data_IF_135733984470
#
_entry.id   IF_135733984470
#
_cell.length_a   1.000
_cell.length_b   1.000
_cell.length_c   1.000
_cell.angle_alpha   90.00
_cell.angle_beta   90.00
_cell.angle_gamma   90.00
#
_symmetry.space_group_name_H-M   'P 1'
#
loop_
_entity.id
_entity.type
_entity.pdbx_description
1 polymer ?
#
# COMPACT_ATOMS: atom_id res chain seq x y z
N UNK A 1 18.94 47.86 50.27
CA UNK A 1 17.51 47.43 49.25
C UNK A 1 17.73 47.00 48.26
N UNK A 2 18.49 47.19 47.15
CA UNK A 2 18.76 46.57 45.72
C UNK A 2 19.31 45.12 45.62
N UNK A 3 19.83 44.43 46.49
CA UNK A 3 20.38 43.17 46.07
C UNK A 3 19.31 42.24 45.96
N UNK A 4 18.40 42.32 46.63
CA UNK A 4 17.73 41.37 47.55
C UNK A 4 16.30 40.98 46.27
N UNK A 5 16.37 42.32 45.33
CA UNK A 5 15.06 42.41 43.93
C UNK A 5 15.90 41.81 42.79
N UNK A 6 17.08 41.63 42.63
CA UNK A 6 17.90 41.42 41.38
C UNK A 6 17.58 39.85 41.33
N UNK A 7 17.87 38.87 42.82
CA UNK A 7 17.90 37.53 43.32
C UNK A 7 16.42 36.96 42.93
N UNK A 8 15.59 37.85 43.45
CA UNK A 8 14.17 37.11 43.09
C UNK A 8 13.31 37.24 41.44
N UNK A 9 14.08 38.04 40.79
CA UNK A 9 13.68 38.01 39.63
C UNK A 9 14.23 37.11 38.92
N UNK A 10 15.82 36.86 38.90
CA UNK A 10 16.58 35.30 38.53
C UNK A 10 16.39 34.17 38.72
N UNK A 11 15.42 33.77 40.05
CA UNK A 11 14.65 32.65 40.29
C UNK A 11 13.30 32.41 39.56
N UNK A 12 12.76 33.54 39.35
CA UNK A 12 11.01 33.35 38.85
C UNK A 12 11.59 33.12 37.30
N UNK A 13 12.65 33.68 36.74
CA UNK A 13 13.11 33.19 35.47
C UNK A 13 13.39 31.82 35.00
N UNK A 14 14.03 31.49 36.34
CA UNK A 14 14.58 29.98 36.44
C UNK A 14 13.11 29.13 36.31
N UNK A 15 12.57 29.55 37.17
CA UNK A 15 11.41 28.32 37.94
C UNK A 15 10.36 28.85 36.46
N UNK A 16 10.26 30.07 36.06
CA UNK A 16 9.45 29.81 34.94
C UNK A 16 10.36 29.42 33.50
N UNK A 17 11.19 28.94 33.20
CA UNK A 17 11.69 28.39 32.53
C UNK A 17 11.68 26.82 32.36
N UNK A 18 11.58 26.15 33.70
CA UNK A 18 11.51 24.66 34.07
C UNK A 18 10.09 24.35 34.04
N UNK A 19 8.82 25.21 34.45
CA UNK A 19 7.80 25.23 34.38
C UNK A 19 7.48 25.07 32.47
N UNK A 20 8.17 26.01 31.88
CA UNK A 20 8.03 26.00 30.37
C UNK A 20 8.49 24.56 29.99
N UNK A 21 9.82 24.14 30.19
CA UNK A 21 10.28 22.65 30.09
C UNK A 21 9.78 21.73 30.27
N UNK A 22 8.75 21.69 31.72
CA UNK A 22 7.96 20.83 32.09
C UNK A 22 6.64 20.64 30.88
N UNK A 23 6.22 21.89 30.31
CA UNK A 23 5.00 21.45 29.84
C UNK A 23 5.16 21.55 28.53
N UNK A 24 6.53 21.54 27.90
CA UNK A 24 6.64 21.30 26.53
C UNK A 24 7.12 19.62 26.34
N UNK A 25 7.98 19.41 27.67
CA UNK A 25 8.04 18.04 27.57
C UNK A 25 6.52 17.07 28.16
N UNK A 26 5.87 17.66 28.39
CA UNK A 26 4.36 17.09 28.71
C UNK A 26 2.99 16.99 27.12
N UNK A 27 3.55 18.13 26.82
CA UNK A 27 3.48 17.93 25.24
C UNK A 27 3.66 16.81 23.87
N UNK A 28 5.33 16.50 24.23
CA UNK A 28 5.91 15.76 23.64
C UNK A 28 5.74 14.17 23.45
N UNK A 29 5.47 13.85 24.56
CA UNK A 29 4.13 12.85 24.89
C UNK A 29 2.81 12.16 25.16
N UNK A 30 2.04 13.34 24.09
CA UNK A 30 0.71 12.71 23.64
C UNK A 30 1.36 11.90 22.54
N UNK A 31 1.45 10.86 22.65
CA UNK A 31 1.70 9.67 21.49
C UNK A 31 -0.16 9.67 21.53
N UNK A 32 -0.59 9.67 20.25
CA UNK A 32 -2.32 9.62 19.88
C UNK A 32 -2.01 8.00 20.43
N UNK A 33 -2.44 7.87 21.59
CA UNK A 33 -3.03 6.43 21.84
C UNK A 33 -4.38 6.18 20.88
N UNK A 34 -4.12 5.01 19.86
CA UNK A 34 -5.28 4.78 18.67
C UNK A 34 -6.23 4.59 19.46
N UNK A 35 -6.98 5.35 19.65
CA UNK A 35 -8.05 5.45 20.74
C UNK A 35 -8.96 4.26 19.96
N UNK A 36 -9.40 2.85 20.03
CA UNK A 36 -10.09 1.67 19.56
C UNK A 36 -11.35 2.30 19.90
N UNK A 37 -12.24 2.03 19.51
CA UNK A 37 -13.59 2.63 19.99
C UNK A 37 -13.74 1.17 20.70
N UNK A 38 -14.62 1.78 22.10
CA UNK A 38 -15.48 0.72 23.14
C UNK A 38 -16.29 0.09 22.36
N UNK A 39 -17.05 -0.05 21.54
CA UNK A 39 -18.16 -0.06 20.71
C UNK A 39 -17.63 -1.26 19.58
N UNK A 40 -17.32 -2.68 19.43
CA UNK A 40 -16.66 -3.38 18.23
C UNK A 40 -17.76 -4.16 17.78
N UNK A 41 -18.23 -4.40 16.21
CA UNK A 41 -19.10 -5.34 15.65
C UNK A 41 -17.81 -6.41 15.32
N UNK A 42 -18.21 -7.69 15.58
CA UNK A 42 -17.43 -8.49 15.22
C UNK A 42 -18.14 -9.55 14.28
N UNK A 43 -17.52 -9.81 12.92
CA UNK A 43 -18.57 -10.80 12.25
C UNK A 43 -17.18 -11.94 12.09
N UNK A 44 -17.38 -13.00 12.59
CA UNK A 44 -16.52 -14.21 12.64
C UNK A 44 -16.72 -15.22 11.97
N UNK A 45 -16.14 -16.04 11.18
CA UNK A 45 -16.58 -17.20 10.78
C UNK A 45 -16.35 -18.43 11.69
N UNK A 46 -16.69 -19.73 11.00
CA UNK A 46 -16.65 -20.54 11.41
C UNK A 46 -15.23 -21.41 11.59
N UNK A 47 -14.67 -20.88 10.64
CA UNK A 47 -13.30 -21.79 9.94
C UNK A 47 -12.10 -20.60 10.69
N UNK A 48 -11.31 -21.01 11.34
CA UNK A 48 -10.34 -20.20 12.00
C UNK A 48 -9.26 -19.17 10.95
N UNK A 49 -9.33 -19.80 10.04
CA UNK A 49 -7.92 -19.67 8.77
C UNK A 49 -8.72 -18.96 7.49
N UNK A 50 -10.46 -18.53 7.78
CA UNK A 50 -11.79 -18.11 7.13
C UNK A 50 -11.58 -18.70 5.81
N UNK A 51 -10.90 -19.56 5.59
CA UNK A 51 -10.87 -20.71 3.81
C UNK A 51 -11.93 -21.86 3.72
N UNK A 52 -12.39 -21.60 2.68
CA UNK A 52 -13.75 -22.65 2.64
C UNK A 52 -13.30 -23.67 1.35
N UNK A 53 -13.84 -24.26 0.69
CA UNK A 53 -13.83 -25.12 -0.63
C UNK A 53 -14.70 -24.37 -1.35
N UNK A 54 -14.85 -24.16 -2.66
CA UNK A 54 -15.85 -23.65 -3.08
C UNK A 54 -17.25 -24.70 -3.06
N UNK A 55 -18.30 -24.73 -2.95
CA UNK A 55 -19.41 -25.34 -2.58
C UNK A 55 -19.77 -25.73 -1.04
N UNK A 56 -18.39 -25.58 -0.31
CA UNK A 56 -18.87 -25.31 0.85
C UNK A 56 -19.97 -24.34 1.62
N UNK A 57 -20.36 -23.94 2.74
CA UNK A 57 -21.33 -23.12 3.72
C UNK A 57 -20.69 -23.03 4.69
N UNK A 58 -20.22 -21.52 4.61
CA UNK A 58 -19.49 -20.67 5.92
C UNK A 58 -20.17 -20.26 6.76
N UNK A 59 -20.41 -20.29 8.01
CA UNK A 59 -21.23 -19.80 9.11
C UNK A 59 -20.44 -18.24 9.47
N UNK A 60 -21.46 -17.51 9.58
CA UNK A 60 -20.59 -16.69 10.18
C UNK A 60 -21.68 -15.92 11.25
N UNK A 61 -20.72 -15.90 12.33
CA UNK A 61 -21.31 -15.35 13.50
C UNK A 61 -21.34 -13.43 13.99
N UNK A 62 -22.56 -13.21 13.87
CA UNK A 62 -22.53 -11.72 14.64
C UNK A 62 -22.30 -11.33 15.41
N UNK A 63 -21.56 -10.17 16.42
CA UNK A 63 -22.12 -9.96 17.66
C UNK A 63 -21.52 -8.39 17.51
N UNK A 64 -22.03 -7.52 18.71
CA UNK A 64 -21.80 -6.25 19.12
C UNK A 64 -21.13 -6.12 20.98
N UNK A 65 -20.32 -5.70 20.76
CA UNK A 65 -19.60 -5.69 22.11
C UNK A 65 -19.18 -4.38 22.81
N UNK A 66 -19.40 -3.94 23.79
CA UNK A 66 -18.89 -2.60 24.61
C UNK A 66 -18.06 -3.49 25.64
N UNK A 67 -17.00 -2.71 25.51
CA UNK A 67 -15.31 -3.57 26.23
C UNK A 67 -15.37 -4.80 26.36
N UNK A 68 -15.87 -5.77 25.08
CA UNK A 68 -15.74 -7.07 25.48
C UNK A 68 -17.13 -7.80 26.47
N UNK A 69 -18.11 -6.69 26.38
CA UNK A 69 -19.59 -7.31 27.13
C UNK A 69 -20.43 -7.55 26.13
N UNK A 70 -21.16 -8.41 25.70
CA UNK A 70 -22.34 -8.51 24.70
C UNK A 70 -23.01 -7.64 24.68
N UNK A 71 -23.62 -6.87 23.92
CA UNK A 71 -24.87 -6.40 24.05
C UNK A 71 -26.01 -6.72 23.45
N UNK A 72 -27.52 -6.53 23.89
CA UNK A 72 -28.62 -6.82 23.61
C UNK A 72 -29.43 -6.17 23.15
N UNK A 73 -30.26 -6.86 22.00
CA UNK A 73 -31.57 -5.54 21.25
C UNK A 73 -30.73 -4.75 20.38
N UNK A 74 -29.66 -4.70 20.01
CA UNK A 74 -28.64 -4.13 19.27
C UNK A 74 -29.59 -3.91 17.91
N UNK A 75 -29.93 -2.74 17.17
CA UNK A 75 -30.51 -2.75 15.58
C UNK A 75 -29.02 -2.56 14.97
N UNK A 76 -29.47 -3.96 13.62
CA UNK A 76 -28.25 -3.97 12.67
C UNK A 76 -28.91 -3.98 11.25
N UNK A 77 -28.08 -3.12 10.64
CA UNK A 77 -28.20 -3.41 9.02
C UNK A 77 -26.71 -4.61 8.61
N UNK A 78 -27.17 -5.26 7.74
CA UNK A 78 -26.00 -6.32 6.78
C UNK A 78 -26.21 -6.13 5.25
N UNK A 79 -25.07 -6.14 4.56
CA UNK A 79 -24.83 -6.95 3.34
C UNK A 79 -23.88 -8.01 3.43
N UNK A 80 -24.41 -9.22 2.28
CA UNK A 80 -23.75 -10.66 2.80
C UNK A 80 -23.90 -10.94 1.07
N UNK A 81 -22.77 -11.87 0.35
CA UNK A 81 -22.44 -11.84 -1.03
C UNK A 81 -21.12 -11.80 -1.34
N UNK A 82 -20.80 -11.96 -2.65
CA UNK A 82 -19.73 -12.30 -3.26
C UNK A 82 -19.13 -10.28 -3.12
N UNK A 83 -17.80 -10.68 -2.99
CA UNK A 83 -17.08 -9.61 -2.38
C UNK A 83 -17.38 -8.25 -3.81
N UNK A 84 -18.10 -6.98 -2.84
CA UNK A 84 -18.57 -5.59 -3.85
C UNK A 84 -19.47 -6.36 -4.49
N UNK A 85 -20.21 -7.40 -4.51
CA UNK A 85 -21.32 -7.30 -5.50
C UNK A 85 -22.57 -8.55 -4.56
N UNK A 86 -22.81 -7.99 -3.09
CA UNK A 86 -23.07 -8.49 -2.22
C UNK A 86 -24.98 -8.48 -2.82
N UNK A 87 -25.59 -9.42 -2.75
CA UNK A 87 -26.87 -9.59 -3.17
C UNK A 87 -27.84 -9.78 -1.93
N UNK A 88 -27.67 -9.85 -0.68
CA UNK A 88 -28.30 -10.25 0.56
C UNK A 88 -28.55 -8.68 1.12
N UNK A 89 -29.42 -8.35 1.03
CA UNK A 89 -29.66 -7.25 2.08
C UNK A 89 -30.43 -6.99 3.45
N UNK A 90 -30.13 -6.58 4.08
CA UNK A 90 -31.22 -6.51 5.19
C UNK A 90 -31.29 -5.02 6.26
N UNK A 91 -32.23 -4.74 6.73
CA UNK A 91 -31.81 -3.66 7.52
C UNK A 91 -32.76 -3.57 8.96
N UNK A 92 -32.43 -3.39 9.68
CA UNK A 92 -33.23 -2.93 10.92
C UNK A 92 -33.21 -4.20 11.65
N UNK A 93 -32.23 -5.01 11.66
CA UNK A 93 -32.42 -6.47 12.16
C UNK A 93 -32.20 -6.62 13.57
N UNK A 94 -32.70 -6.78 14.59
CA UNK A 94 -32.81 -6.70 15.97
C UNK A 94 -31.75 -7.79 16.46
N UNK A 95 -30.36 -7.97 16.92
CA UNK A 95 -30.00 -8.96 17.97
C UNK A 95 -30.81 -9.11 19.34
N UNK A 96 -31.87 -9.76 19.27
CA UNK A 96 -32.55 -10.14 20.82
C UNK A 96 -31.43 -10.94 21.74
N UNK A 97 -30.52 -11.79 21.16
CA UNK A 97 -29.80 -12.45 21.87
C UNK A 97 -28.48 -12.44 21.49
N UNK A 98 -28.37 -11.14 21.40
CA UNK A 98 -26.82 -9.92 20.88
C UNK A 98 -26.08 -10.62 20.08
N UNK A 99 -26.71 -11.82 19.69
CA UNK A 99 -25.64 -13.31 18.10
C UNK A 99 -26.83 -12.78 16.91
N UNK A 100 -26.00 -12.80 15.66
CA UNK A 100 -26.92 -12.94 14.48
C UNK A 100 -25.99 -14.28 14.13
N UNK A 101 -26.97 -15.13 13.36
CA UNK A 101 -26.07 -16.34 12.22
C UNK A 101 -26.39 -15.97 10.95
N UNK A 102 -25.45 -15.98 9.92
CA UNK A 102 -25.56 -15.66 8.65
C UNK A 102 -25.00 -17.29 7.85
N UNK A 103 -25.20 -17.63 7.19
CA UNK A 103 -24.80 -18.62 6.28
C UNK A 103 -24.42 -18.17 4.29
N UNK A 104 -22.99 -18.34 4.29
CA UNK A 104 -22.76 -17.72 2.75
C UNK A 104 -22.30 -19.29 2.09
N UNK A 105 -22.10 -19.16 0.82
CA UNK A 105 -21.71 -20.16 -0.30
C UNK A 105 -21.32 -19.97 -1.19
N UNK A 106 -20.26 -19.53 -1.99
CA UNK A 106 -19.90 -19.52 -3.36
C UNK A 106 -19.66 -20.60 -4.09
N UNK A 107 -20.15 -20.11 -5.62
CA UNK A 107 -20.83 -21.49 -6.93
C UNK A 107 -18.98 -21.36 -7.45
N UNK A 108 -18.08 -20.29 -7.46
CA UNK A 108 -17.26 -20.71 -8.11
C UNK A 108 -15.80 -19.69 -6.71
N UNK A 109 -14.29 -20.19 -7.15
CA UNK A 109 -13.64 -19.26 -6.15
C UNK A 109 -13.74 -18.18 -6.28
N UNK A 110 -13.17 -17.51 -5.27
CA UNK A 110 -13.75 -15.87 -4.54
C UNK A 110 -14.01 -15.43 -3.26
N UNK A 111 -14.02 -14.46 -2.81
CA UNK A 111 -14.46 -13.84 -1.71
C UNK A 111 -16.31 -13.73 -1.68
N UNK A 112 -16.70 -14.25 -0.59
CA UNK A 112 -17.90 -13.93 0.30
C UNK A 112 -17.85 -13.18 1.61
N UNK A 113 -18.16 -11.72 1.60
CA UNK A 113 -18.66 -10.78 2.17
C UNK A 113 -19.47 -10.81 3.31
N UNK A 114 -19.10 -10.35 4.42
CA UNK A 114 -20.76 -9.72 5.56
C UNK A 114 -20.35 -8.49 5.85
N UNK A 115 -20.89 -7.44 5.48
CA UNK A 115 -20.57 -5.91 5.88
C UNK A 115 -21.96 -5.95 6.96
N UNK A 116 -21.64 -5.16 8.33
CA UNK A 116 -22.65 -5.06 9.01
C UNK A 116 -22.15 -3.14 9.70
N UNK A 117 -23.46 -2.59 9.74
CA UNK A 117 -24.03 -1.56 10.45
C UNK A 117 -24.44 -1.73 11.32
N UNK A 118 -23.86 -1.58 12.78
CA UNK A 118 -24.67 -1.63 14.03
C UNK A 118 -24.97 -0.04 14.64
N UNK A 119 -26.28 -0.16 15.28
CA UNK A 119 -26.74 1.27 15.91
C UNK A 119 -26.41 1.44 16.96
N UNK A 120 -25.90 1.90 18.03
CA UNK A 120 -25.97 2.03 19.36
C UNK A 120 -25.56 3.39 20.00
N UNK A 121 -26.24 4.04 20.57
CA UNK A 121 -26.50 5.05 20.89
C UNK A 121 -26.40 6.21 20.22
N UNK A 122 -26.85 6.13 19.48
CA UNK A 122 -27.26 6.98 17.51
C UNK A 122 -26.09 7.14 17.07
N UNK A 123 -24.94 6.19 16.98
CA UNK A 123 -23.80 6.41 16.56
C UNK A 123 -24.04 4.72 15.28
N UNK A 124 -23.16 4.73 14.46
CA UNK A 124 -22.91 3.71 13.42
C UNK A 124 -21.46 3.14 13.80
N UNK A 125 -21.58 1.78 14.14
CA UNK A 125 -20.25 1.28 14.15
C UNK A 125 -20.59 0.15 13.15
N UNK A 126 -18.97 -0.18 12.40
CA UNK A 126 -18.90 -0.88 11.21
C UNK A 126 -17.97 -2.15 11.88
N UNK A 127 -18.38 -3.40 10.67
CA UNK A 127 -17.53 -4.59 10.88
C UNK A 127 -17.55 -5.72 9.53
N UNK A 128 -16.81 -6.63 9.44
CA UNK A 128 -16.85 -7.03 8.09
C UNK A 128 -15.92 -8.52 8.40
N UNK A 129 -16.60 -9.16 7.49
CA UNK A 129 -15.54 -11.10 7.48
C UNK A 129 -15.49 -11.07 5.36
N UNK A 130 -14.33 -11.29 4.98
CA UNK A 130 -14.45 -11.86 3.98
C UNK A 130 -14.08 -13.16 4.28
N UNK A 131 -14.71 -14.63 3.82
CA UNK A 131 -14.03 -15.98 3.66
C UNK A 131 -13.31 -16.23 2.36
N UNK A 132 -12.51 -16.33 2.10
CA UNK A 132 -12.04 -17.06 0.90
C UNK A 132 -12.79 -18.31 0.43
N UNK A 133 -13.19 -18.89 -0.70
CA UNK A 133 -13.51 -19.98 -1.21
C UNK A 133 -12.64 -20.26 -2.49
N UNK A 134 -11.76 -21.42 -1.92
CA UNK A 134 -10.78 -22.41 -2.83
C UNK A 134 -9.60 -20.74 -3.36
N UNK A 135 -9.19 -19.98 -2.65
CA UNK A 135 -8.68 -19.12 -3.63
C UNK A 135 -7.39 -19.11 -4.49
N UNK A 136 -6.63 -20.39 -4.11
CA UNK A 136 -5.69 -20.87 -4.62
C UNK A 136 -5.99 -20.90 -6.63
N UNK A 137 -7.36 -20.92 -6.96
CA UNK A 137 -8.34 -21.24 -7.44
C UNK A 137 -8.45 -20.40 -8.56
N UNK A 138 -8.54 -18.48 -7.65
CA UNK A 138 -9.20 -17.38 -8.27
C UNK A 138 -8.31 -16.98 -9.67
N UNK A 139 -8.25 -16.94 -10.75
CA UNK A 139 -7.91 -16.66 -12.24
C UNK A 139 -8.04 -15.26 -11.78
N UNK A 140 -7.07 -14.59 -12.49
CA UNK A 140 -7.29 -13.01 -13.37
C UNK A 140 -8.02 -13.08 -14.24
N UNK A 141 -9.07 -11.98 -14.57
CA UNK A 141 -9.91 -11.98 -15.39
C UNK A 141 -9.14 -11.02 -17.12
N UNK A 142 -8.24 -10.04 -16.51
CA UNK A 142 -7.35 -9.15 -17.19
C UNK A 142 -6.21 -10.23 -18.06
N UNK A 143 -6.00 -9.68 -19.62
CA UNK A 143 -5.47 -10.59 -20.63
C UNK A 143 -4.15 -8.99 -21.18
N UNK A 144 -3.10 -10.16 -21.14
CA UNK A 144 -2.38 -9.40 -21.52
C UNK A 144 -2.10 -8.91 -23.10
N UNK A 145 -2.00 -7.86 -23.63
CA UNK A 145 -1.60 -7.33 -24.90
C UNK A 145 -0.59 -8.20 -25.34
N UNK A 146 -0.80 -8.27 -26.91
CA UNK A 146 0.15 -8.79 -27.11
C UNK A 146 1.64 -8.41 -27.57
N UNK A 147 1.49 -6.84 -27.66
CA UNK A 147 2.71 -6.10 -27.58
C UNK A 147 3.75 -5.62 -26.05
N UNK A 148 2.87 -6.04 -25.03
CA UNK A 148 2.90 -5.70 -23.73
C UNK A 148 4.85 -5.63 -23.27
N UNK A 149 5.33 -6.83 -24.23
CA UNK A 149 6.87 -6.91 -23.25
C UNK A 149 7.31 -5.81 -24.25
N UNK A 150 7.38 -5.71 -25.22
CA UNK A 150 8.00 -5.12 -26.64
C UNK A 150 7.85 -3.36 -26.47
N UNK A 151 6.54 -3.50 -25.81
CA UNK A 151 5.88 -1.53 -25.49
C UNK A 151 6.74 -0.86 -24.50
N UNK A 152 7.28 -2.44 -22.94
CA UNK A 152 7.58 -1.64 -21.97
C UNK A 152 8.97 -2.16 -22.36
N UNK A 153 9.70 -2.52 -23.03
CA UNK A 153 11.45 -2.73 -23.14
C UNK A 153 11.46 -1.25 -24.25
N UNK A 154 10.51 -1.51 -24.86
CA UNK A 154 11.20 0.08 -25.92
C UNK A 154 10.86 1.47 -25.09
N UNK A 155 10.04 0.95 -24.31
CA UNK A 155 9.59 2.41 -23.11
C UNK A 155 10.98 3.00 -22.26
N UNK A 156 11.48 1.81 -21.55
CA UNK A 156 12.80 1.53 -21.08
C UNK A 156 14.15 1.95 -21.54
N UNK A 157 13.99 1.32 -22.70
CA UNK A 157 15.63 1.65 -23.68
C UNK A 157 15.07 3.57 -23.91
N UNK A 158 14.05 3.79 -24.43
CA UNK A 158 13.72 5.33 -25.10
C UNK A 158 14.18 5.75 -23.46
N UNK A 159 13.93 5.81 -22.79
CA UNK A 159 13.93 6.38 -21.16
C UNK A 159 15.78 6.57 -20.97
N UNK A 160 16.36 5.85 -21.04
CA UNK A 160 18.01 5.47 -21.13
C UNK A 160 18.35 6.02 -21.80
N UNK A 161 17.78 6.86 -23.33
CA UNK A 161 18.52 8.17 -24.10
C UNK A 161 18.76 8.65 -23.26
N UNK A 162 17.82 9.34 -22.14
CA UNK A 162 18.15 10.88 -21.28
C UNK A 162 18.84 10.25 -20.21
N UNK A 163 19.75 11.17 -19.75
CA UNK A 163 21.01 10.78 -19.10
C UNK A 163 20.41 11.59 -17.77
N UNK A 164 20.99 10.57 -16.46
CA UNK A 164 20.37 10.82 -15.29
C UNK A 164 20.50 11.92 -14.70
N UNK A 165 21.42 13.05 -15.22
CA UNK A 165 21.73 14.62 -14.74
C UNK A 165 21.36 14.30 -13.02
N UNK A 166 21.54 13.38 -11.92
CA UNK A 166 21.33 13.14 -11.07
C UNK A 166 21.57 14.49 -9.98
N UNK A 167 21.13 14.98 -9.19
CA UNK A 167 21.10 16.35 -8.18
C UNK A 167 21.55 15.00 -6.86
N UNK A 168 22.11 15.30 -5.34
CA UNK A 168 22.37 14.97 -4.44
C UNK A 168 22.44 16.42 -3.38
N UNK A 169 21.44 16.39 -2.47
CA UNK A 169 21.52 17.53 -1.53
C UNK A 169 21.38 16.40 -0.18
N UNK A 170 22.36 16.22 0.99
CA UNK A 170 22.63 16.27 2.04
C UNK A 170 21.52 16.57 3.07
N UNK A 171 20.74 16.09 3.91
CA UNK A 171 19.94 16.40 5.31
C UNK A 171 19.96 15.87 5.99
N UNK A 172 21.54 17.20 6.65
CA UNK A 172 22.18 16.96 8.13
C UNK A 172 21.03 16.66 9.39
N UNK A 173 20.09 17.33 9.40
CA UNK A 173 18.67 17.05 10.10
C UNK A 173 17.95 15.64 10.32
N UNK A 174 18.12 15.35 9.65
CA UNK A 174 17.87 13.68 9.50
C UNK A 174 18.78 12.51 9.70
N UNK A 175 19.91 12.69 9.11
CA UNK A 175 21.38 12.15 9.76
C UNK A 175 21.53 11.40 10.97
N UNK A 176 22.00 10.48 11.33
CA UNK A 176 22.21 9.52 12.18
C UNK A 176 23.83 9.45 12.46
N UNK A 177 23.89 8.63 13.40
CA UNK A 177 25.56 8.46 13.49
C UNK A 177 25.95 7.39 12.52
N UNK A 178 24.90 6.81 12.38
CA UNK A 178 24.77 5.21 11.79
C UNK A 178 24.62 5.50 10.00
N UNK A 179 23.87 6.77 9.27
CA UNK A 179 23.21 6.87 8.44
C UNK A 179 23.06 7.93 7.64
N UNK A 180 23.50 8.38 6.68
CA UNK A 180 23.41 9.37 5.90
C UNK A 180 22.15 9.67 5.09
N UNK A 181 21.40 10.69 5.12
CA UNK A 181 20.58 11.07 4.63
C UNK A 181 19.97 12.16 3.48
N UNK A 182 19.96 11.60 2.32
CA UNK A 182 20.10 12.86 1.35
C UNK A 182 18.64 12.73 0.43
N UNK A 183 18.14 14.54 0.06
CA UNK A 183 17.26 14.11 -0.71
C UNK A 183 18.03 14.21 -1.89
N UNK A 184 17.85 13.67 -3.56
CA UNK A 184 17.99 13.06 -4.41
C UNK A 184 16.93 13.24 -5.42
N UNK A 185 17.49 13.86 -6.73
CA UNK A 185 16.82 13.80 -8.09
C UNK A 185 17.35 13.23 -9.24
N UNK A 186 17.07 13.11 -10.07
CA UNK A 186 17.19 12.30 -11.05
C UNK A 186 16.08 12.63 -12.55
N UNK A 187 16.62 12.64 -14.56
CA UNK A 187 15.95 12.67 -15.28
C UNK A 187 15.07 11.36 -15.35
N UNK A 188 13.83 11.27 -15.59
CA UNK A 188 13.38 10.52 -15.71
C UNK A 188 13.05 9.62 -17.22
N UNK A 189 11.83 10.18 -17.86
CA UNK A 189 12.22 9.58 -19.33
C UNK A 189 12.12 10.54 -20.64
N UNK A 190 12.26 12.14 -20.30
CA UNK A 190 12.10 13.37 -21.13
C UNK A 190 12.88 14.31 -20.30
N UNK A 191 13.40 15.41 -20.78
CA UNK A 191 14.03 16.76 -20.13
C UNK A 191 12.68 16.79 -19.41
N UNK A 192 13.20 17.32 -17.99
CA UNK A 192 12.23 18.41 -17.04
C UNK A 192 11.36 17.69 -16.60
N UNK A 193 11.15 16.10 -16.66
CA UNK A 193 10.55 14.89 -15.71
C UNK A 193 11.58 14.39 -15.04
N UNK A 194 11.47 14.58 -13.41
CA UNK A 194 12.82 14.37 -12.61
C UNK A 194 11.85 13.59 -11.58
N UNK A 195 12.28 12.20 -11.18
CA UNK A 195 12.03 11.62 -10.12
C UNK A 195 12.74 12.07 -8.69
N UNK A 196 11.96 12.40 -7.69
CA UNK A 196 12.70 13.08 -6.13
C UNK A 196 12.61 12.08 -5.23
N UNK A 197 13.09 11.64 -4.17
CA UNK A 197 13.44 10.19 -3.53
C UNK A 197 14.14 10.92 -2.27
N UNK A 198 14.22 9.96 -1.37
CA UNK A 198 15.20 10.15 -0.30
C UNK A 198 16.44 9.39 -0.57
N UNK A 199 17.40 9.16 -0.11
CA UNK A 199 18.29 8.47 -0.12
C UNK A 199 18.64 8.12 0.90
N UNK A 200 18.60 6.97 1.73
CA UNK A 200 19.62 6.83 2.74
C UNK A 200 20.73 5.81 2.81
N UNK A 201 22.26 6.05 2.90
CA UNK A 201 23.11 5.46 2.83
C UNK A 201 24.02 5.29 4.09
N UNK A 202 24.22 3.60 4.44
CA UNK A 202 25.57 3.81 5.69
C UNK A 202 26.50 4.59 5.42
N UNK A 203 26.85 5.27 7.06
CA UNK A 203 27.95 6.28 6.66
C UNK A 203 29.26 5.39 6.48
N UNK A 204 29.13 3.73 7.34
CA UNK A 204 30.67 3.18 7.44
C UNK A 204 30.68 2.60 6.21
N UNK A 205 32.30 2.65 5.45
CA UNK A 205 32.33 2.62 4.15
C UNK A 205 32.07 1.33 3.55
N UNK A 206 31.97 0.61 2.15
CA UNK A 206 31.32 -0.86 2.10
C UNK A 206 30.56 -0.20 1.29
N UNK A 207 30.10 -2.00 0.49
CA UNK A 207 29.28 -2.18 -0.80
C UNK A 207 27.92 -2.73 0.08
N UNK A 208 26.96 -2.46 0.01
CA UNK A 208 25.31 -2.77 0.32
C UNK A 208 24.43 -3.43 -0.60
N UNK A 209 23.86 -3.98 0.34
CA UNK A 209 22.36 -4.16 -0.52
C UNK A 209 21.51 -3.16 -0.51
N UNK A 210 20.83 -3.16 -1.70
CA UNK A 210 19.91 -1.62 -1.91
C UNK A 210 18.48 -2.24 -1.69
N UNK A 211 17.42 -1.27 -1.52
CA UNK A 211 15.84 -1.53 -1.51
C UNK A 211 15.28 -0.08 -1.91
N UNK A 212 14.76 -0.33 -3.07
CA UNK A 212 14.04 0.76 -3.30
C UNK A 212 12.72 0.78 -2.88
N UNK A 213 12.02 1.82 -2.26
CA UNK A 213 10.71 2.05 -1.74
C UNK A 213 9.77 2.86 -2.26
N UNK A 214 8.60 2.01 -2.94
CA UNK A 214 7.64 2.88 -4.05
C UNK A 214 6.84 3.17 -3.95
N UNK A 215 5.84 4.20 -3.66
CA UNK A 215 4.72 5.23 -2.50
C UNK A 215 3.23 4.54 -3.01
N UNK A 216 2.73 4.53 -2.22
CA UNK A 216 1.24 4.09 -2.26
C UNK A 216 0.58 5.42 -2.79
N UNK A 217 -0.60 5.74 -3.05
CA UNK A 217 -1.53 6.63 -3.36
C UNK A 217 -1.44 8.27 -2.50
N UNK A 218 -1.43 8.95 -3.17
CA UNK A 218 -1.51 10.56 -3.00
C UNK A 218 -0.09 11.09 -2.86
N UNK A 219 -0.32 12.40 -2.81
CA UNK A 219 0.89 13.49 -2.90
C UNK A 219 0.74 13.83 -1.46
N UNK A 220 2.75 13.60 -1.30
CA UNK A 220 2.85 13.41 0.32
C UNK A 220 4.87 13.71 0.35
N UNK A 221 4.77 14.58 1.23
CA UNK A 221 6.22 14.53 1.91
C UNK A 221 7.35 12.93 2.33
N UNK A 222 8.48 12.55 2.04
CA UNK A 222 8.71 11.83 2.24
C UNK A 222 10.00 11.42 3.19
N UNK A 223 10.12 10.58 4.09
CA UNK A 223 11.18 10.93 5.29
C UNK A 223 12.28 10.03 4.97
N UNK A 224 12.38 8.98 4.46
CA UNK A 224 13.16 7.98 4.01
C UNK A 224 13.26 7.16 4.79
N UNK A 225 13.92 5.71 4.35
CA UNK A 225 14.21 4.66 5.59
C UNK A 225 15.45 4.32 6.24
N UNK A 226 15.55 5.37 7.14
CA UNK A 226 16.63 5.56 7.91
C UNK A 226 16.68 4.11 8.72
N UNK A 227 15.31 3.52 9.14
CA UNK A 227 15.75 2.01 10.30
C UNK A 227 16.46 1.09 9.33
N UNK A 228 15.97 0.62 8.04
CA UNK A 228 16.34 -0.47 7.33
C UNK A 228 18.00 0.15 6.97
N UNK A 229 18.08 1.57 6.91
CA UNK A 229 19.33 1.76 6.26
C UNK A 229 20.67 1.40 7.50
N UNK A 230 19.97 1.75 8.76
CA UNK A 230 20.66 1.45 9.79
C UNK A 230 21.30 -0.40 10.09
N UNK A 231 20.39 -0.80 9.60
CA UNK A 231 20.78 -2.40 9.23
C UNK A 231 21.49 -2.76 8.36
N UNK A 232 22.30 -1.54 7.68
CA UNK A 232 23.30 -1.88 6.15
C UNK A 232 22.86 -2.10 4.86
N UNK A 233 21.51 -1.27 4.93
CA UNK A 233 20.57 -1.43 3.27
C UNK A 233 20.74 0.32 2.86
N UNK A 234 21.07 0.17 1.75
CA UNK A 234 21.14 1.25 1.42
C UNK A 234 19.49 1.70 0.39
N UNK A 235 18.73 2.27 0.72
CA UNK A 235 17.86 3.09 0.97
C UNK A 235 17.12 3.65 0.08
N UNK A 236 16.19 3.85 -1.17
CA UNK A 236 15.76 4.97 -1.44
C UNK A 236 14.16 4.88 -1.87
N UNK A 237 13.69 5.96 -1.11
CA UNK A 237 11.96 6.32 -1.30
C UNK A 237 11.86 7.46 -2.14
N UNK A 238 10.99 6.89 -3.40
CA UNK A 238 10.99 7.73 -4.04
C UNK A 238 9.58 8.41 -4.39
N UNK A 239 9.09 9.76 -4.27
CA UNK A 239 7.85 10.45 -5.34
C UNK A 239 7.96 9.55 -6.46
N UNK A 240 6.50 10.33 -7.01
CA UNK A 240 6.08 9.89 -8.27
C UNK A 240 5.58 11.06 -8.81
N UNK A 241 5.40 12.31 -8.44
CA UNK A 241 4.82 13.51 -9.14
C UNK A 241 5.68 14.59 -9.94
N UNK A 242 7.16 14.20 -9.82
CA UNK A 242 7.60 15.12 -10.71
C UNK A 242 8.24 16.06 -9.72
N UNK A 243 7.62 16.63 -8.40
CA UNK A 243 7.78 17.27 -6.99
C UNK A 243 9.37 17.45 -6.15
N UNK A 244 9.92 17.88 -5.53
CA UNK A 244 10.48 18.24 -4.45
C UNK A 244 9.86 16.81 -3.24
N UNK A 245 10.55 16.57 -3.02
CA UNK A 245 9.93 15.19 -1.14
C UNK A 245 9.87 15.84 -0.04
N UNK A 246 10.89 17.49 0.08
CA UNK A 246 11.07 17.71 1.24
C UNK A 246 10.31 19.16 1.55
N UNK A 247 9.46 19.58 0.55
CA UNK A 247 8.44 20.70 1.18
C UNK A 247 7.67 20.35 1.93
N UNK A 248 6.70 21.53 2.44
CA UNK A 248 5.80 21.64 3.33
C UNK A 248 4.77 20.80 3.14
N UNK A 249 4.01 20.20 4.14
CA UNK A 249 2.58 19.29 4.03
C UNK A 249 1.38 19.96 3.37
N UNK A 250 1.60 21.63 3.40
CA UNK A 250 0.46 22.21 2.71
C UNK A 250 0.72 22.35 0.86
N UNK A 251 2.09 22.27 0.34
CA UNK A 251 2.16 22.68 -0.89
C UNK A 251 1.52 20.94 -1.60
N UNK A 252 2.14 20.00 -0.83
CA UNK A 252 1.35 18.74 -1.39
C UNK A 252 -0.14 18.40 -0.87
N UNK A 253 -0.62 19.26 0.04
CA UNK A 253 -2.48 19.34 0.14
C UNK A 253 -2.76 19.96 -1.11
N UNK A 254 -2.10 21.68 -1.50
CA UNK A 254 -2.71 22.34 -2.82
C UNK A 254 -2.71 22.07 -3.85
N UNK A 255 -1.48 20.71 -3.92
CA UNK A 255 -1.10 20.10 -5.62
C UNK A 255 -2.02 19.00 -5.85
N UNK A 256 -2.39 18.11 -4.96
CA UNK A 256 -3.21 16.83 -4.77
C UNK A 256 -5.05 17.29 -4.59
N UNK A 257 -5.44 18.74 -4.51
CA UNK A 257 -6.39 18.94 -4.56
C UNK A 257 -6.72 19.92 -5.31
N UNK A 258 -5.45 20.09 -6.48
CA UNK A 258 -5.61 21.03 -7.40
C UNK A 258 -5.17 20.16 -8.69
N UNK A 259 -3.94 20.55 -9.09
CA UNK A 259 -3.44 20.17 -10.46
C UNK A 259 -3.28 18.31 -10.26
N UNK A 260 -2.84 17.89 -9.15
CA UNK A 260 -2.81 16.77 -9.01
C UNK A 260 -4.09 15.48 -8.79
N UNK A 261 -5.18 16.44 -8.36
CA UNK A 261 -6.82 15.71 -8.17
C UNK A 261 -7.21 14.60 -9.77
N UNK A 262 -7.23 13.42 -8.58
CA UNK A 262 -7.48 12.38 -9.51
C UNK A 262 -6.25 11.86 -10.50
N UNK A 263 -5.09 12.17 -10.39
CA UNK A 263 -4.06 11.91 -10.87
C UNK A 263 -4.12 10.40 -11.65
N UNK A 264 -4.29 9.42 -11.28
CA UNK A 264 -4.54 7.99 -11.57
C UNK A 264 -5.62 7.98 -13.12
N UNK A 265 -6.47 9.08 -13.44
CA UNK A 265 -7.10 9.43 -14.52
C UNK A 265 -6.32 10.06 -16.04
N UNK A 266 -5.26 10.37 -15.77
CA UNK A 266 -4.31 11.44 -16.44
C UNK A 266 -3.94 10.65 -17.62
N UNK A 267 -4.78 11.10 -18.97
CA UNK A 267 -4.08 10.09 -20.23
C UNK A 267 -4.48 8.70 -20.20
N UNK A 268 -5.45 7.99 -19.13
CA UNK A 268 -5.94 6.83 -18.89
C UNK A 268 -6.23 6.16 -20.04
N UNK A 269 -6.73 6.91 -21.33
CA UNK A 269 -7.90 6.91 -22.41
C UNK A 269 -6.47 6.14 -23.83
N UNK A 270 -5.09 6.59 -23.60
CA UNK A 270 -4.00 6.25 -24.48
C UNK A 270 -2.93 5.85 -23.68
N UNK A 271 -2.33 4.55 -23.76
CA UNK A 271 -1.16 3.90 -23.12
C UNK A 271 0.30 4.73 -23.10
N UNK A 272 0.10 5.57 -24.25
CA UNK A 272 1.33 6.55 -24.11
C UNK A 272 1.65 7.59 -23.51
N UNK A 273 -0.09 8.34 -22.95
CA UNK A 273 -0.03 9.58 -22.30
C UNK A 273 -0.12 9.20 -20.73
N UNK A 274 -0.57 7.50 -20.37
CA UNK A 274 -0.93 7.49 -19.01
C UNK A 274 -0.39 8.04 -18.24
N UNK A 275 -0.22 8.62 -17.11
CA UNK A 275 0.35 8.86 -16.07
C UNK A 275 1.30 8.18 -15.54
N UNK A 276 0.79 6.89 -15.20
CA UNK A 276 1.53 5.45 -14.48
C UNK A 276 2.74 5.38 -16.13
N UNK A 277 2.70 5.54 -17.13
CA UNK A 277 4.09 5.32 -17.65
C UNK A 277 5.14 5.98 -17.08
N UNK A 278 5.18 7.24 -17.13
CA UNK A 278 6.50 8.34 -16.34
C UNK A 278 6.53 7.28 -15.28
N UNK A 279 5.63 7.06 -14.35
CA UNK A 279 5.74 6.54 -13.00
C UNK A 279 6.15 4.92 -12.62
N UNK A 280 6.14 4.12 -13.84
CA UNK A 280 6.86 3.10 -13.72
C UNK A 280 8.34 3.44 -14.39
N UNK A 281 8.73 3.92 -15.23
CA UNK A 281 9.69 4.41 -16.10
C UNK A 281 10.68 4.92 -15.16
N UNK A 282 10.02 5.54 -13.91
CA UNK A 282 10.79 6.25 -12.56
C UNK A 282 11.49 5.23 -11.71
N UNK A 283 10.30 4.30 -11.68
CA UNK A 283 10.56 3.00 -10.64
C UNK A 283 12.23 2.42 -11.54
N UNK A 284 12.02 2.37 -12.23
CA UNK A 284 13.46 1.81 -13.42
C UNK A 284 14.40 2.58 -13.44
N UNK A 285 14.39 3.60 -13.59
CA UNK A 285 14.93 4.82 -13.33
C UNK A 285 15.76 5.02 -11.87
N UNK A 286 15.02 5.06 -11.00
CA UNK A 286 15.95 4.96 -9.39
C UNK A 286 16.57 3.82 -9.59
N UNK A 287 16.26 2.12 -10.64
CA UNK A 287 17.05 1.23 -9.99
C UNK A 287 18.13 1.49 -10.71
N UNK A 288 18.92 2.74 -12.00
CA UNK A 288 19.56 2.96 -12.57
C UNK A 288 20.52 3.97 -12.05
N UNK A 289 19.78 4.38 -11.07
CA UNK A 289 20.46 5.55 -10.01
C UNK A 289 21.14 4.85 -8.64
N UNK A 290 20.47 3.74 -8.46
CA UNK A 290 21.05 3.02 -7.32
C UNK A 290 22.23 2.68 -7.90
N UNK A 291 22.39 1.73 -9.27
CA UNK A 291 23.53 1.40 -9.43
C UNK A 291 24.73 2.18 -9.88
N UNK A 292 24.38 3.08 -10.14
CA UNK A 292 25.32 4.13 -10.65
C UNK A 292 26.24 4.99 -9.34
N UNK A 293 25.30 5.44 -9.03
CA UNK A 293 25.39 6.73 -8.04
C UNK A 293 25.59 6.25 -6.40
N UNK A 294 25.02 4.60 -6.08
CA UNK A 294 25.18 4.47 -4.85
C UNK A 294 26.30 3.59 -4.27
N UNK A 295 26.60 2.88 -3.36
CA UNK A 295 27.59 1.86 -2.86
C UNK A 295 27.16 0.57 -3.05
N UNK A 296 25.82 0.08 -3.98
CA UNK A 296 25.34 -0.71 -3.79
C UNK A 296 26.12 -1.98 -4.40
N UNK A 297 26.34 -3.31 -3.98
CA UNK A 297 26.94 -4.53 -3.93
C UNK A 297 26.67 -5.17 -5.06
N UNK A 298 25.90 -4.61 -6.57
CA UNK A 298 25.56 -5.59 -7.52
C UNK A 298 25.34 -6.59 -7.49
N UNK A 299 24.23 -6.92 -6.25
CA UNK A 299 23.59 -8.40 -5.97
C UNK A 299 22.17 -8.25 -5.60
N UNK A 300 22.22 -8.16 -4.01
CA UNK A 300 21.00 -8.01 -3.67
C UNK A 300 20.28 -6.39 -3.90
N UNK A 301 19.07 -6.65 -4.33
CA UNK A 301 18.04 -5.18 -4.71
C UNK A 301 16.48 -6.22 -4.22
N UNK A 302 16.03 -5.22 -3.30
CA UNK A 302 14.74 -5.10 -3.20
C UNK A 302 13.96 -4.36 -3.95
N UNK A 303 12.62 -4.41 -4.13
CA UNK A 303 11.54 -3.60 -3.89
C UNK A 303 10.37 -3.57 -3.54
N UNK A 304 9.53 -2.70 -2.63
CA UNK A 304 8.81 -2.92 -2.04
C UNK A 304 7.62 -1.86 -1.52
N UNK A 305 6.38 -1.58 -1.45
CA UNK A 305 5.36 -0.64 -1.21
C UNK A 305 4.16 -1.28 -0.96
N UNK A 306 3.34 -0.55 -0.50
CA UNK A 306 1.67 -1.11 0.13
C UNK A 306 0.56 -0.16 -1.23
N UNK A 307 -0.21 -0.87 -1.53
CA UNK A 307 -1.55 -0.18 -2.39
C UNK A 307 -0.95 0.21 -3.66
N UNK A 308 -0.92 1.14 -4.46
CA UNK A 308 -0.52 1.72 -5.26
C UNK A 308 1.26 1.22 -5.26
N UNK A 309 1.83 1.18 -4.38
CA UNK A 309 3.31 1.20 -4.25
C UNK A 309 3.26 -0.98 -4.25
N UNK A 310 2.49 -1.41 -4.21
CA UNK A 310 2.36 -2.81 -4.44
C UNK A 310 2.48 -2.54 -5.54
N UNK A 311 1.48 -2.21 -6.61
CA UNK A 311 1.23 -2.20 -8.17
C UNK A 311 2.52 -2.00 -8.58
N UNK A 312 3.48 -0.57 -8.04
CA UNK A 312 4.84 -0.34 -8.57
C UNK A 312 5.89 -1.34 -8.30
N UNK A 313 5.65 -2.36 -7.27
CA UNK A 313 6.83 -3.11 -6.72
C UNK A 313 6.83 -4.66 -7.91
N UNK A 314 5.14 -4.93 -7.92
CA UNK A 314 4.93 -5.57 -9.25
C UNK A 314 5.29 -5.34 -10.21
N UNK A 315 5.18 -4.11 -10.85
CA UNK A 315 5.74 -3.69 -12.51
C UNK A 315 6.91 -3.66 -12.37
N UNK A 316 7.99 -3.08 -10.91
CA UNK A 316 9.39 -2.88 -11.06
C UNK A 316 10.06 -4.15 -11.04
N UNK A 317 9.84 -5.22 -10.38
CA UNK A 317 10.04 -6.67 -10.28
C UNK A 317 9.99 -7.75 -11.78
N UNK A 318 8.47 -6.98 -12.79
CA UNK A 318 8.75 -7.95 -13.94
C UNK A 318 9.38 -7.31 -14.89
N UNK A 319 9.62 -5.93 -14.58
CA UNK A 319 10.28 -5.59 -15.92
C UNK A 319 11.87 -4.92 -15.40
N UNK A 320 12.54 -5.16 -14.30
CA UNK A 320 14.08 -4.99 -14.28
C UNK A 320 14.47 -6.69 -13.37
N UNK A 321 15.36 -7.06 -13.87
CA UNK A 321 15.73 -7.96 -13.99
C UNK A 321 16.83 -8.40 -12.67
N UNK A 322 17.37 -6.72 -12.46
CA UNK A 322 18.13 -6.70 -11.20
C UNK A 322 17.78 -6.91 -9.79
N UNK A 323 16.06 -6.58 -9.99
CA UNK A 323 15.56 -7.01 -8.36
C UNK A 323 15.50 -8.36 -8.42
N UNK A 324 16.83 -8.86 -6.73
CA UNK A 324 16.02 -10.12 -6.26
C UNK A 324 14.92 -10.63 -5.85
N UNK A 325 14.73 -9.33 -4.79
CA UNK A 325 13.29 -9.75 -4.43
C UNK A 325 12.22 -8.71 -3.90
N UNK A 326 11.07 -8.87 -4.07
CA UNK A 326 10.06 -7.84 -4.14
C UNK A 326 8.82 -8.51 -3.09
N UNK A 327 8.46 -7.04 -2.50
CA UNK A 327 7.13 -7.48 -1.76
C UNK A 327 5.97 -6.21 -1.65
N UNK A 328 5.16 -7.11 -2.53
CA UNK A 328 3.90 -5.52 -2.78
C UNK A 328 3.07 -6.18 -1.65
N UNK A 329 2.65 -5.27 -0.97
CA UNK A 329 1.76 -5.41 0.03
C UNK A 329 0.35 -4.53 -0.35
N UNK A 330 -1.03 -5.14 -0.32
CA UNK A 330 -2.47 -5.34 -0.68
C UNK A 330 -2.55 -4.25 -1.80
N UNK A 331 -1.61 -4.97 -2.76
CA UNK A 331 -1.39 -4.16 -4.52
C UNK A 331 -2.55 -3.88 -5.01
N UNK A 332 -2.81 -2.73 -5.00
CA UNK A 332 -3.82 -1.98 -5.98
C UNK A 332 -3.57 -2.07 -7.34
N UNK A 333 -4.19 -1.82 -8.48
CA UNK A 333 -3.94 -1.67 -9.69
C UNK A 333 -3.89 -3.01 -10.12
N UNK A 334 -4.75 -4.17 -9.92
CA UNK A 334 -4.56 -5.31 -10.55
C UNK A 334 -6.25 -5.97 -10.21
N UNK A 335 -6.07 -6.65 -11.99
CA UNK A 335 -7.18 -6.89 -12.46
C UNK A 335 -8.85 -6.30 -12.59
N UNK A 336 -8.03 -5.05 -13.78
CA UNK A 336 -8.99 -3.98 -13.37
C UNK A 336 -9.94 -4.29 -14.17
N UNK A 337 -10.09 -5.54 -15.29
CA UNK A 337 -10.99 -6.14 -15.91
C UNK A 337 -12.41 -6.95 -15.38
N UNK A 338 -12.00 -7.21 -14.19
CA UNK A 338 -13.04 -8.22 -13.32
C UNK A 338 -14.15 -7.54 -13.23
N UNK A 339 -14.47 -5.93 -12.80
CA UNK A 339 -15.55 -5.66 -12.76
C UNK A 339 -16.69 -6.01 -13.98
N UNK A 340 -16.00 -5.81 -15.16
CA UNK A 340 -16.75 -6.33 -16.61
C UNK A 340 -17.59 -7.78 -16.56
N UNK A 341 -17.16 -9.06 -15.41
CA UNK A 341 -17.30 -9.93 -15.30
C UNK A 341 -18.18 -10.22 -13.68
N UNK A 342 -18.60 -8.83 -13.31
CA UNK A 342 -19.09 -9.13 -12.20
C UNK A 342 -17.83 -9.08 -11.09
N UNK A 343 -16.93 -9.62 -11.21
CA UNK A 343 -15.73 -9.92 -9.91
C UNK A 343 -15.02 -8.67 -9.20
N UNK A 344 -14.95 -9.18 -8.14
CA UNK A 344 -13.81 -7.68 -7.68
C UNK A 344 -12.86 -7.18 -8.25
N UNK A 345 -12.80 -6.24 -8.57
CA UNK A 345 -11.60 -5.34 -9.17
C UNK A 345 -10.78 -4.39 -8.15
N UNK A 346 -9.85 -4.35 -8.46
CA UNK A 346 -8.76 -3.35 -7.59
C UNK A 346 -9.10 -2.14 -7.86
N UNK A 347 -8.06 -0.87 -6.89
CA UNK A 347 -8.48 0.44 -6.85
C UNK A 347 -7.66 0.91 -8.26
N UNK A 348 -8.40 1.64 -9.14
CA UNK A 348 -9.13 3.12 -8.50
C UNK A 348 -10.44 2.43 -9.10
N UNK A 349 -10.59 1.13 -9.22
CA UNK A 349 -12.33 0.82 -9.88
C UNK A 349 -13.09 1.39 -10.91
N UNK A 350 -11.81 1.06 -11.71
CA UNK A 350 -12.30 1.98 -13.39
C UNK A 350 -13.62 1.84 -13.78
N UNK A 351 -14.23 0.44 -13.97
CA UNK A 351 -15.23 -0.12 -14.45
C UNK A 351 -16.38 -0.53 -13.60
N UNK A 352 -15.99 -0.43 -12.71
CA UNK A 352 -17.27 -1.03 -11.61
C UNK A 352 -18.36 -0.16 -11.14
N UNK A 353 -19.72 -0.88 -11.57
CA UNK A 353 -21.07 -0.64 -11.67
C UNK A 353 -21.39 0.36 -13.06
N UNK A 354 -20.58 0.09 -13.92
CA UNK A 354 -20.52 1.12 -15.10
C UNK A 354 -21.47 0.99 -15.99
N UNK A 355 -22.60 1.88 -16.54
CA UNK A 355 -23.51 1.28 -17.37
C UNK A 355 -23.32 0.18 -18.71
N UNK A 356 -23.35 -0.33 -19.48
CA UNK A 356 -23.01 -0.95 -20.87
C UNK A 356 -22.74 0.32 -22.23
N UNK A 357 -23.72 1.30 -22.05
CA UNK A 357 -23.39 2.52 -22.76
C UNK A 357 -22.05 3.22 -22.44
N UNK A 358 -21.79 3.13 -21.07
CA UNK A 358 -20.45 3.80 -20.96
C UNK A 358 -19.29 3.75 -21.17
N UNK A 359 -19.67 1.80 -20.42
CA UNK A 359 -18.25 1.06 -20.79
C UNK A 359 -17.91 1.01 -22.41
N UNK A 360 -18.97 0.76 -23.92
CA UNK A 360 -18.85 1.24 -24.66
C UNK A 360 -17.98 2.32 -25.25
N UNK A 361 -17.99 3.60 -25.05
CA UNK A 361 -17.52 4.67 -25.03
C UNK A 361 -16.17 4.97 -24.25
N UNK A 362 -15.91 3.67 -23.39
CA UNK A 362 -14.57 3.86 -22.85
C UNK A 362 -13.59 2.46 -23.33
N UNK A 363 -13.83 1.76 -24.29
CA UNK A 363 -13.02 0.87 -25.03
C UNK A 363 -11.58 1.26 -24.92
N UNK A 364 -11.16 2.23 -25.33
CA UNK A 364 -9.55 2.83 -25.58
C UNK A 364 -9.08 2.89 -23.82
N UNK A 365 -10.01 3.47 -22.67
CA UNK A 365 -9.09 3.13 -21.08
C UNK A 365 -9.40 2.12 -20.81
N UNK A 366 -10.19 0.39 -20.89
CA UNK A 366 -10.67 -0.59 -21.01
C UNK A 366 -9.01 -1.18 -22.29
N UNK A 367 -8.49 -1.15 -23.14
CA UNK A 367 -7.36 -1.26 -23.57
C UNK A 367 -6.19 -1.43 -22.61
N UNK A 368 -5.77 0.32 -22.71
CA UNK A 368 -4.78 1.08 -21.91
C UNK A 368 -4.96 0.22 -20.76
N UNK A 369 -5.98 -0.18 -20.17
CA UNK A 369 -5.60 -0.13 -18.38
C UNK A 369 -4.88 -1.68 -18.32
N UNK A 370 -5.05 -2.45 -19.20
CA UNK A 370 -4.10 -3.80 -19.41
C UNK A 370 -2.76 -3.67 -19.27
N UNK A 371 -2.28 -2.19 -19.97
CA UNK A 371 -0.91 -2.15 -20.04
C UNK A 371 0.21 -1.78 -18.47
N UNK A 372 -1.32 -1.37 -17.71
CA UNK A 372 -1.03 -0.99 -16.16
C UNK A 372 -1.66 -1.87 -15.27
N UNK A 373 -1.52 -2.77 -15.79
CA UNK A 373 -2.29 -4.14 -14.35
C UNK A 373 -1.71 -4.86 -13.78
N UNK A 374 -1.33 -4.90 -12.76
CA UNK A 374 -0.29 -5.72 -11.92
C UNK A 374 -0.13 -7.21 -12.03
N UNK A 375 -1.43 -7.63 -12.31
CA UNK A 375 -1.70 -9.04 -12.88
C UNK A 375 -0.58 -8.92 -14.43
N UNK A 376 -0.51 -8.22 -15.32
CA UNK A 376 0.17 -8.49 -16.32
C UNK A 376 1.97 -8.07 -16.19
N UNK A 377 2.31 -7.55 -15.23
CA UNK A 377 3.73 -7.31 -14.31
C UNK A 377 3.76 -8.48 -13.99
N UNK A 378 2.93 -8.68 -13.29
CA UNK A 378 3.17 -10.14 -12.36
C UNK A 378 3.45 -11.28 -13.43
N UNK A 379 2.87 -11.43 -14.71
CA UNK A 379 3.14 -12.75 -15.63
C UNK A 379 4.47 -12.58 -15.91
N UNK A 380 6.00 -11.40 -15.75
CA UNK A 380 6.94 -11.50 -16.21
C UNK A 380 8.11 -11.79 -14.77
N UNK A 381 7.63 -11.72 -14.13
CA UNK A 381 8.12 -12.40 -12.95
C UNK A 381 8.43 -13.55 -13.24
N UNK A 382 10.61 -13.79 -12.60
CA UNK A 382 10.79 -15.24 -13.25
C UNK A 382 11.30 -15.48 -11.88
N UNK A 383 12.28 -17.09 -11.91
CA UNK A 383 11.97 -17.75 -10.39
C UNK A 383 13.30 -17.63 -9.93
N UNK A 384 14.18 -16.23 -10.65
CA UNK A 384 15.41 -15.70 -10.20
C UNK A 384 14.90 -14.62 -8.73
N UNK A 385 13.70 -14.21 -8.80
CA UNK A 385 13.14 -13.35 -7.97
C UNK A 385 12.04 -13.27 -6.82
N UNK A 386 12.14 -13.64 -5.68
CA UNK A 386 11.57 -14.46 -4.56
C UNK A 386 10.62 -12.99 -4.44
N UNK A 387 9.17 -13.73 -3.98
CA UNK A 387 7.89 -12.70 -3.93
C UNK A 387 7.34 -12.99 -2.01
N UNK A 388 7.52 -11.72 -1.23
CA UNK A 388 6.36 -11.88 -0.08
C UNK A 388 5.06 -10.99 -0.48
N UNK A 389 3.72 -11.45 -0.68
CA UNK A 389 2.55 -10.92 -0.78
C UNK A 389 1.35 -11.17 0.92
N UNK A 390 1.17 -9.56 1.24
CA UNK A 390 0.37 -9.72 1.86
C UNK A 390 -1.09 -8.73 1.82
N UNK A 391 -1.69 -8.69 2.55
CA UNK A 391 -3.17 -8.42 2.35
C UNK A 391 -4.16 -8.68 3.68
N UNK A 392 -5.33 -7.82 3.79
CA UNK A 392 -6.23 -8.17 4.41
C UNK A 392 -7.41 -8.86 3.88
N UNK A 393 -8.25 -10.06 4.35
CA UNK A 393 -9.62 -10.15 3.73
C UNK A 393 -10.55 -9.18 3.52
N UNK A 394 -10.48 -8.66 4.74
CA UNK A 394 -11.84 -7.05 4.90
C UNK A 394 -11.12 -5.74 3.74
N UNK A 395 -9.67 -6.10 3.45
CA UNK A 395 -10.37 -4.95 2.64
C UNK A 395 -10.55 -4.89 1.34
N UNK A 396 -11.33 -3.06 1.64
CA UNK A 396 -12.24 -2.87 0.86
C UNK A 396 -12.07 -2.00 -0.39
N UNK A 397 -10.50 -1.61 -0.36
CA UNK A 397 -9.93 -0.40 -1.09
C UNK A 397 -9.08 -1.34 -2.12
N UNK A 398 -8.48 -2.49 -1.90
CA UNK A 398 -7.85 -3.56 -2.53
C UNK A 398 -8.31 -5.01 -2.01
N UNK A 399 -9.40 -5.16 -3.24
CA UNK A 399 -10.19 -6.54 -2.66
C UNK A 399 -9.48 -7.74 -2.38
N UNK A 400 -9.30 -8.61 -1.59
CA UNK A 400 -8.63 -9.89 -1.48
C UNK A 400 -8.61 -10.90 -2.81
N UNK A 401 -9.69 -10.28 -3.38
CA UNK A 401 -9.59 -11.86 -4.70
C UNK A 401 -8.70 -10.91 -5.78
N UNK A 402 -8.63 -10.37 -5.74
CA UNK A 402 -7.85 -9.26 -7.11
C UNK A 402 -5.61 -9.54 -6.38
N UNK A 403 -6.08 -9.74 -5.03
CA UNK A 403 -4.46 -9.85 -4.15
C UNK A 403 -4.46 -11.32 -4.89
N UNK A 404 -5.22 -12.44 -4.48
CA UNK A 404 -4.87 -13.75 -4.92
C UNK A 404 -5.09 -13.98 -6.39
N UNK A 405 -5.94 -13.58 -7.16
CA UNK A 405 -5.40 -13.41 -8.40
C UNK A 405 -3.89 -13.22 -8.85
N UNK A 406 -3.46 -12.42 -8.79
CA UNK A 406 -2.01 -11.51 -8.58
C UNK A 406 -1.03 -12.67 -8.30
N UNK A 407 -1.69 -12.96 -6.94
CA UNK A 407 -0.58 -14.05 -6.77
C UNK A 407 -0.30 -15.62 -7.04
N UNK A 408 -1.64 -15.85 -7.64
CA UNK A 408 -1.67 -16.89 -8.23
C UNK A 408 -1.18 -17.34 -10.00
N UNK A 409 -0.68 -15.85 -10.44
CA UNK A 409 0.21 -15.36 -11.13
C UNK A 409 1.51 -15.65 -11.26
N UNK A 410 1.80 -15.36 -10.24
CA UNK A 410 3.52 -15.46 -10.41
C UNK A 410 3.59 -16.90 -10.32
N UNK A 411 4.48 -17.14 -11.33
CA UNK A 411 5.28 -18.66 -11.14
C UNK A 411 6.52 -18.73 -10.53
N UNK A 412 6.94 -17.52 -10.20
CA UNK A 412 8.61 -17.95 -8.91
C UNK A 412 8.33 -18.31 -7.48
N UNK A 413 9.22 -18.82 -7.26
CA UNK A 413 9.28 -18.66 -5.59
C UNK A 413 8.43 -17.59 -5.14
N UNK A 414 7.63 -17.46 -4.20
CA UNK A 414 6.23 -16.90 -3.62
C UNK A 414 6.34 -17.15 -1.92
N UNK A 415 5.69 -16.47 -1.30
CA UNK A 415 5.18 -16.14 0.80
C UNK A 415 4.00 -15.75 -0.19
N UNK A 416 3.15 -16.06 0.97
CA UNK A 416 1.54 -15.49 1.40
C UNK A 416 1.74 -15.54 2.89
N UNK A 417 1.41 -14.07 3.08
CA UNK A 417 1.10 -14.19 4.87
C UNK A 417 -0.16 -13.00 4.46
N UNK A 418 -1.36 -13.80 4.37
CA UNK A 418 -2.99 -12.98 4.82
C UNK A 418 -2.88 -12.51 5.75
N UNK A 419 -3.59 -11.35 6.55
CA UNK A 419 -3.91 -11.20 7.76
C UNK A 419 -5.62 -10.88 7.68
N UNK A 420 -5.92 -12.01 7.73
CA UNK A 420 -7.25 -12.19 7.71
C UNK A 420 -8.38 -11.09 8.16
N UNK A 421 -8.24 -9.96 9.33
CA UNK A 421 -9.02 -8.90 10.08
C UNK A 421 -8.97 -8.07 9.52
N UNK A 422 -7.37 -7.50 8.93
CA UNK A 422 -6.96 -6.52 8.18
C UNK A 422 -7.96 -6.14 6.75
N UNK A 423 -8.35 -4.48 6.73
CA UNK A 423 -8.64 -3.43 6.07
C UNK A 423 -7.46 -2.99 5.40
N UNK A 424 -7.77 -1.54 4.51
CA UNK A 424 -6.12 -1.41 4.27
C UNK A 424 -5.44 -0.66 5.08
N UNK A 425 -5.08 -1.38 6.36
CA UNK A 425 -4.19 -1.22 6.88
C UNK A 425 -3.35 -2.05 7.35
N UNK A 426 -1.95 -2.22 8.09
CA UNK A 426 -1.11 -2.95 8.92
C UNK A 426 -1.46 -3.42 10.22
N UNK A 427 -1.09 -4.48 10.39
CA UNK A 427 -0.72 -4.99 12.06
C UNK A 427 0.52 -4.74 12.05
N UNK A 428 0.84 -4.42 13.80
CA UNK A 428 2.11 -4.54 13.77
C UNK A 428 2.65 -5.65 13.59
N UNK A 429 2.55 -7.56 13.94
CA UNK A 429 2.75 -8.44 13.66
C UNK A 429 3.45 -8.68 12.07
N UNK A 430 2.29 -7.90 11.27
CA UNK A 430 2.55 -8.12 9.44
C UNK A 430 3.92 -7.07 9.31
N UNK A 431 4.01 -6.07 10.07
CA UNK A 431 5.31 -4.88 9.94
C UNK A 431 6.38 -5.99 10.18
N UNK A 432 6.46 -6.82 11.28
CA UNK A 432 8.05 -7.36 12.08
C UNK A 432 8.01 -8.55 11.09
N UNK A 433 7.02 -8.87 10.18
CA UNK A 433 7.23 -9.80 9.60
C UNK A 433 7.84 -9.88 8.01
N UNK A 434 7.06 -8.56 7.18
CA UNK A 434 7.98 -8.12 6.05
C UNK A 434 9.24 -7.45 6.54
N UNK A 435 9.81 -6.92 7.80
CA UNK A 435 11.01 -6.51 7.91
C UNK A 435 11.56 -7.31 7.85
N UNK A 436 11.16 -8.89 8.34
CA UNK A 436 12.30 -9.66 8.80
C UNK A 436 12.03 -10.34 7.15
N UNK A 437 11.28 -10.61 6.73
CA UNK A 437 11.41 -11.27 5.42
C UNK A 437 12.70 -10.17 4.78
N UNK A 438 12.73 -9.02 4.40
CA UNK A 438 13.14 -8.28 3.41
C UNK A 438 14.51 -8.20 3.79
N UNK A 439 15.14 -7.88 4.79
CA UNK A 439 16.10 -7.77 5.65
C UNK A 439 16.86 -9.26 5.56
N UNK A 440 16.08 -10.58 5.54
CA UNK A 440 16.49 -11.82 5.06
C UNK A 440 16.94 -11.88 3.69
N UNK A 441 16.31 -11.35 2.82
CA UNK A 441 16.16 -11.70 1.46
C UNK A 441 17.19 -11.09 0.85
N UNK A 442 17.79 -9.84 1.53
CA UNK A 442 18.47 -8.73 1.28
C UNK A 442 19.97 -9.11 1.94
N UNK A 443 20.11 -10.05 2.49
CA UNK A 443 21.12 -11.01 3.09
C UNK A 443 22.04 -10.29 3.93
N UNK A 444 21.23 -9.49 4.95
CA UNK A 444 21.36 -8.59 6.34
C UNK A 444 21.66 -9.92 7.34
N UNK A 445 22.27 -10.18 7.78
CA UNK A 445 22.79 -11.07 9.06
C UNK A 445 21.71 -10.39 10.27
N UNK A 446 20.76 -11.01 11.22
CA UNK A 446 20.13 -10.89 12.42
C UNK A 446 21.59 -11.03 13.25
#
# INVERSE_FOLDING_TARGET
MQQNTTNRFKNMKKVSLLLLGLVLCGLLSVQAQIRGNSIEVKVVPDHQDWRYEVGETATFKISVTKSNTLLYNIKVDYAAGPEMYQDVKKQGVVLKDGTLTLKGKMTKPGFYRVDVTAYVDGKEYKGACGAAFSPEKIQPTTVMPQDFKEYWQKAIEQARYTDLMPTKRLLPERCTKDVNVYEVSFQNMQWNWRTYGILCVPVKPGKYPALLRVPGAGVRPYAGDVWTASQGVITLEIGIHGISVTMDQKVYDDVFNGALMNYWNFGNDNRDNSYYKRVVLGCIRAIDYIEQYTPWNGKELGVTGSSQGGFLSLATAGLDKRVTCYAPVHAAMCDHTASLKGIACGWPHYFYKMKDETLKMKKTVIETSRYYDGVNFARLITDQQKGWFSFGYNDDVVPPTTAWATYNTVTGPKEISPYQATWHFWFQEQWDEWESWLLKELGVKN
#
